data_IF_204025346751
#
_entry.id   IF_204025346751
#
_cell.length_a   1.000
_cell.length_b   1.000
_cell.length_c   1.000
_cell.angle_alpha   90.00
_cell.angle_beta   90.00
_cell.angle_gamma   90.00
#
_symmetry.space_group_name_H-M   'P 1'
#
loop_
_entity.id
_entity.type
_entity.pdbx_description
1 polymer ?
#
# COMPACT_ATOMS: atom_id res chain seq x y z
N UNK A 1 -21.47 -0.09 -16.53
CA UNK A 1 -20.46 -0.07 -16.12
C UNK A 1 -20.17 -0.85 -14.68
N UNK A 2 -19.71 -1.55 -14.12
CA UNK A 2 -19.73 -2.54 -13.04
C UNK A 2 -19.10 -1.55 -11.53
N UNK A 3 -19.72 -1.33 -10.43
CA UNK A 3 -18.94 -0.79 -9.40
C UNK A 3 -17.66 -0.80 -9.00
N UNK A 4 -17.07 -1.60 -9.62
CA UNK A 4 -15.49 -1.81 -9.65
C UNK A 4 -14.54 -1.83 -10.95
N UNK A 5 -15.60 -0.84 -12.11
CA UNK A 5 -14.87 -0.52 -13.05
C UNK A 5 -14.15 0.97 -13.01
N UNK A 6 -12.81 0.90 -13.88
CA UNK A 6 -12.06 2.33 -13.04
C UNK A 6 -11.67 2.60 -14.36
N UNK A 7 -12.18 2.88 -15.59
CA UNK A 7 -12.42 3.07 -17.07
C UNK A 7 -12.20 4.38 -16.81
N UNK A 8 -10.85 5.16 -17.22
CA UNK A 8 -10.35 6.60 -17.36
C UNK A 8 -10.08 7.09 -15.97
N UNK A 9 -9.98 6.30 -14.71
CA UNK A 9 -9.44 6.52 -13.81
C UNK A 9 -7.79 6.91 -13.55
N UNK A 10 -7.21 7.50 -12.95
CA UNK A 10 -5.74 7.46 -12.89
C UNK A 10 -5.30 7.39 -11.41
N UNK A 11 -4.17 6.28 -11.14
CA UNK A 11 -3.98 5.87 -10.47
C UNK A 11 -2.32 5.95 -10.00
N UNK A 12 -2.28 6.14 -9.08
CA UNK A 12 -0.27 6.15 -8.31
C UNK A 12 -0.46 5.06 -7.22
N UNK A 13 1.09 4.70 -7.49
CA UNK A 13 1.04 3.63 -6.99
C UNK A 13 2.76 3.66 -6.43
N UNK A 14 2.93 3.30 -5.20
CA UNK A 14 4.46 3.49 -4.51
C UNK A 14 4.21 2.22 -4.19
N UNK A 15 6.03 1.86 -4.22
CA UNK A 15 6.80 0.33 -3.61
C UNK A 15 5.97 -0.40 -4.70
N UNK A 16 6.01 -0.07 -5.70
CA UNK A 16 5.05 -0.93 -7.43
C UNK A 16 6.03 -1.83 -7.95
N UNK A 17 7.50 -1.82 -7.45
CA UNK A 17 8.35 -2.67 -8.37
C UNK A 17 8.24 -4.37 -8.15
N UNK A 18 7.61 -4.29 -7.38
CA UNK A 18 7.46 -6.02 -6.90
C UNK A 18 6.40 -6.30 -5.76
N UNK A 19 5.87 -7.71 -5.46
CA UNK A 19 5.12 -7.80 -4.11
C UNK A 19 3.48 -7.57 -4.40
N UNK A 20 3.00 -7.09 -3.14
CA UNK A 20 2.08 -6.37 -3.13
C UNK A 20 1.58 -5.50 -4.17
N UNK A 21 2.62 -4.37 -4.15
CA UNK A 21 2.65 -3.32 -4.87
C UNK A 21 2.37 -3.01 -6.48
N UNK A 22 3.09 -3.95 -6.89
CA UNK A 22 2.74 -4.65 -8.22
C UNK A 22 1.95 -5.57 -8.62
N UNK A 23 1.33 -6.21 -7.54
CA UNK A 23 0.00 -6.77 -7.92
C UNK A 23 -1.30 -5.43 -7.46
N UNK A 24 -1.26 -5.05 -6.69
CA UNK A 24 -2.14 -3.38 -6.62
C UNK A 24 -2.26 -2.98 -8.34
N UNK A 25 -1.03 -2.67 -8.76
CA UNK A 25 -0.85 -1.98 -10.05
C UNK A 25 -1.65 -2.11 -11.01
N UNK A 26 -1.22 -3.46 -11.12
CA UNK A 26 -1.83 -4.43 -12.08
C UNK A 26 -3.43 -4.67 -12.20
N UNK A 27 -3.80 -5.22 -11.08
CA UNK A 27 -5.01 -5.34 -10.35
C UNK A 27 -5.93 -3.52 -10.92
N UNK A 28 -5.68 -2.90 -10.61
CA UNK A 28 -6.34 -1.42 -11.12
C UNK A 28 -6.18 -1.14 -12.52
N UNK A 29 -5.21 -1.89 -13.35
CA UNK A 29 -5.10 -1.68 -14.88
C UNK A 29 -5.68 -2.26 -15.32
N UNK A 30 -5.68 -3.69 -14.88
CA UNK A 30 -6.85 -4.95 -15.44
C UNK A 30 -8.59 -4.22 -15.01
N UNK A 31 -8.89 -3.65 -13.89
CA UNK A 31 -9.99 -2.99 -13.74
C UNK A 31 -9.83 -1.64 -14.39
N UNK A 32 -9.39 -1.13 -15.31
CA UNK A 32 -9.74 0.14 -16.31
C UNK A 32 -9.00 1.12 -16.32
N UNK A 33 -8.06 1.69 -15.03
CA UNK A 33 -7.62 2.75 -14.67
C UNK A 33 -5.75 2.59 -15.50
N UNK A 34 -5.52 3.36 -15.73
CA UNK A 34 -3.85 3.81 -16.23
C UNK A 34 -3.22 4.25 -14.87
N UNK A 35 -1.90 3.75 -14.91
CA UNK A 35 -1.15 3.84 -13.47
C UNK A 35 0.28 4.35 -13.67
N UNK A 36 0.52 5.32 -12.78
CA UNK A 36 1.61 5.61 -12.11
C UNK A 36 2.24 5.29 -11.21
N UNK A 37 3.57 4.36 -11.17
CA UNK A 37 4.13 3.66 -10.59
C UNK A 37 5.30 3.82 -10.35
N UNK A 38 5.59 3.60 -8.77
CA UNK A 38 7.09 4.36 -8.19
C UNK A 38 7.15 3.25 -6.98
N UNK A 39 9.13 3.46 -7.19
CA UNK A 39 9.91 2.27 -6.39
C UNK A 39 11.19 2.60 -6.66
N UNK A 40 12.38 2.09 -6.11
CA UNK A 40 13.85 2.34 -6.31
C UNK A 40 14.29 1.44 -7.30
N UNK A 41 13.75 0.50 -7.38
CA UNK A 41 14.40 -0.49 -8.54
C UNK A 41 13.98 -0.43 -9.67
N UNK A 42 14.41 0.02 -10.76
CA UNK A 42 13.93 0.25 -12.38
C UNK A 42 13.75 -1.26 -12.90
N UNK A 43 14.47 -2.28 -12.92
CA UNK A 43 13.76 -2.99 -13.64
C UNK A 43 12.68 -4.12 -12.78
N UNK A 44 12.46 -3.44 -11.86
CA UNK A 44 10.96 -4.34 -11.39
C UNK A 44 9.80 -3.59 -11.72
N UNK A 45 10.22 -2.11 -11.81
CA UNK A 45 9.39 -1.36 -12.28
C UNK A 45 9.04 -0.94 -13.67
N UNK A 46 9.77 -1.91 -14.63
CA UNK A 46 9.95 -1.96 -16.22
C UNK A 46 8.99 -3.15 -16.10
N UNK A 47 9.10 -4.69 -15.40
CA UNK A 47 8.45 -5.36 -15.12
C UNK A 47 7.44 -5.02 -15.19
N UNK A 48 6.66 -4.57 -14.03
CA UNK A 48 5.14 -4.01 -13.53
C UNK A 48 4.47 -2.92 -14.79
N UNK A 49 5.43 -2.38 -15.41
CA UNK A 49 4.92 -1.30 -16.63
C UNK A 49 4.45 -2.26 -17.48
N UNK A 50 5.56 -3.11 -18.08
CA UNK A 50 4.83 -4.25 -18.90
C UNK A 50 3.92 -5.12 -18.81
N UNK A 51 3.59 -5.83 -17.73
CA UNK A 51 2.10 -6.21 -17.33
C UNK A 51 0.73 -4.77 -17.40
N UNK A 52 1.15 -3.68 -16.83
CA UNK A 52 -0.35 -2.82 -17.29
C UNK A 52 -0.22 -2.89 -18.30
N UNK A 53 0.91 -2.49 -19.52
CA UNK A 53 0.76 -2.25 -20.80
C UNK A 53 0.12 -3.37 -21.62
N UNK A 54 0.45 -4.24 -21.07
CA UNK A 54 -0.19 -5.75 -21.83
C UNK A 54 -1.37 -5.77 -21.32
N UNK A 55 -2.50 -4.93 -20.60
CA UNK A 55 -3.62 -5.03 -20.63
C UNK A 55 -4.18 -3.99 -20.60
N UNK A 56 -3.65 -2.83 -22.10
CA UNK A 56 -3.96 -1.81 -22.89
C UNK A 56 -4.12 -0.68 -22.01
N UNK A 57 -3.18 -0.54 -20.79
CA UNK A 57 -3.44 0.03 -20.28
C UNK A 57 -2.01 1.35 -19.96
N UNK A 58 -2.10 2.65 -19.61
CA UNK A 58 -0.72 3.66 -19.53
C UNK A 58 -0.11 3.31 -18.49
N UNK A 59 1.11 3.11 -18.71
CA UNK A 59 1.85 2.81 -17.43
C UNK A 59 2.66 4.09 -17.35
N UNK A 60 3.22 4.78 -16.13
CA UNK A 60 4.16 5.98 -16.17
C UNK A 60 5.26 5.47 -14.76
N UNK A 61 6.06 5.19 -15.24
CA UNK A 61 7.88 4.89 -14.42
C UNK A 61 8.44 5.97 -13.84
N UNK A 62 8.19 6.38 -12.26
CA UNK A 62 8.76 7.11 -11.58
C UNK A 62 10.41 6.53 -10.36
N UNK A 63 11.32 6.26 -10.94
CA UNK A 63 12.49 6.08 -9.85
C UNK A 63 12.53 6.88 -8.69
N UNK A 64 12.33 6.33 -7.48
CA UNK A 64 11.66 7.28 -6.61
C UNK A 64 12.24 6.79 -5.35
N UNK A 65 12.46 7.27 -4.29
CA UNK A 65 13.19 7.04 -2.74
C UNK A 65 12.43 7.67 -2.09
N UNK A 66 10.85 6.94 -1.57
CA UNK A 66 9.94 7.98 -0.81
C UNK A 66 10.32 8.05 0.37
N UNK A 67 11.32 8.03 1.14
CA UNK A 67 11.89 8.42 2.34
C UNK A 67 12.44 9.88 1.70
N UNK A 68 12.23 10.60 0.90
CA UNK A 68 12.75 11.59 0.85
C UNK A 68 11.72 13.02 0.24
N UNK A 69 11.32 13.65 1.06
CA UNK A 69 9.74 14.59 1.40
C UNK A 69 9.99 15.06 -0.16
N UNK A 70 11.33 15.95 -0.52
CA UNK A 70 11.41 16.75 -2.06
C UNK A 70 10.99 15.84 -3.25
N UNK A 71 11.69 14.97 -3.08
CA UNK A 71 11.26 14.09 -3.93
C UNK A 71 10.15 12.87 -4.20
N UNK A 72 9.38 12.69 -3.53
CA UNK A 72 8.28 13.03 -3.70
C UNK A 72 7.01 13.95 -3.63
N UNK A 73 7.14 14.98 -3.84
CA UNK A 73 6.59 16.10 -3.93
C UNK A 73 6.54 16.28 -5.18
N UNK A 74 7.73 16.54 -5.92
CA UNK A 74 8.14 16.60 -7.32
C UNK A 74 7.23 15.43 -7.82
N UNK A 75 7.88 14.16 -7.62
CA UNK A 75 7.19 13.13 -8.70
C UNK A 75 5.71 13.28 -8.51
N UNK A 76 5.05 13.44 -7.71
CA UNK A 76 3.47 13.38 -7.42
C UNK A 76 2.85 14.40 -8.57
N UNK A 77 3.34 16.02 -8.22
CA UNK A 77 3.28 17.11 -8.90
C UNK A 77 3.50 16.50 -10.47
N UNK A 78 4.79 15.88 -10.97
CA UNK A 78 5.28 15.58 -12.51
C UNK A 78 3.96 14.46 -12.75
N UNK A 79 3.46 13.31 -11.78
CA UNK A 79 2.21 12.65 -12.01
C UNK A 79 1.21 13.03 -11.99
N UNK A 80 1.18 14.03 -11.85
CA UNK A 80 -0.20 14.92 -11.70
C UNK A 80 -0.58 15.32 -13.17
N UNK A 81 0.72 16.07 -13.50
CA UNK A 81 1.23 16.87 -14.56
C UNK A 81 0.46 15.80 -16.24
N UNK A 82 1.53 14.94 -15.98
CA UNK A 82 1.18 13.64 -16.80
C UNK A 82 0.30 13.01 -17.55
N UNK A 83 -0.96 12.28 -15.83
CA UNK A 83 -1.52 12.22 -15.86
C UNK A 83 -2.90 12.71 -16.64
N UNK A 84 -2.62 14.15 -16.22
CA UNK A 84 -3.93 14.90 -16.56
C UNK A 84 -4.80 14.94 -15.16
N UNK A 85 -5.00 14.41 -14.60
CA UNK A 85 -5.87 13.80 -13.22
C UNK A 85 -5.02 13.31 -12.04
N UNK A 86 -5.44 13.17 -11.19
CA UNK A 86 -5.37 11.85 -9.97
C UNK A 86 -6.89 11.14 -9.17
N UNK A 87 -6.83 10.30 -9.57
CA UNK A 87 -8.26 9.86 -8.69
C UNK A 87 -7.69 8.96 -7.32
N UNK A 88 -6.58 7.98 -7.82
CA UNK A 88 -6.12 7.21 -6.98
C UNK A 88 -4.68 7.25 -6.31
N UNK A 89 -4.47 7.14 -5.10
CA UNK A 89 -3.44 6.71 -4.22
C UNK A 89 -3.30 5.24 -3.23
N UNK A 90 -2.31 5.01 -3.49
CA UNK A 90 -2.33 3.77 -2.96
C UNK A 90 -0.72 3.82 -2.56
N UNK A 91 -0.27 4.03 -1.06
CA UNK A 91 0.34 4.34 -0.30
C UNK A 91 1.03 2.74 0.32
N UNK A 92 1.84 2.29 -0.74
CA UNK A 92 2.46 0.59 -0.62
C UNK A 92 3.38 0.54 -0.04
N UNK A 93 4.78 1.69 -0.42
CA UNK A 93 5.82 1.61 -0.08
C UNK A 93 6.14 1.15 1.47
N UNK A 94 7.17 0.10 1.85
CA UNK A 94 7.49 0.15 3.23
C UNK A 94 7.43 -1.54 3.32
N UNK A 95 8.39 -1.68 4.52
CA UNK A 95 8.43 -2.93 4.86
C UNK A 95 9.92 -2.52 5.84
N UNK A 96 10.07 -4.02 6.70
CA UNK A 96 11.46 -4.05 7.53
C UNK A 96 11.89 -5.46 7.71
N UNK A 97 13.29 -5.32 7.13
CA UNK A 97 14.04 -6.53 6.90
C UNK A 97 15.18 -6.48 7.92
N UNK A 98 14.74 -6.50 9.38
CA UNK A 98 15.29 -7.22 10.60
C UNK A 98 14.14 -7.29 11.23
N UNK A 99 14.40 -8.13 12.13
CA UNK A 99 13.82 -8.35 13.22
C UNK A 99 14.18 -8.80 14.61
N UNK A 100 14.30 -7.94 15.97
CA UNK A 100 14.82 -7.96 16.82
C UNK A 100 14.39 -8.07 17.99
N UNK A 101 14.27 -8.48 19.30
CA UNK A 101 13.66 -8.23 20.52
C UNK A 101 14.08 -6.76 20.88
N UNK A 102 13.18 -6.42 21.52
CA UNK A 102 13.28 -4.35 21.65
C UNK A 102 14.11 -4.20 22.78
N UNK A 103 14.76 -4.64 23.66
CA UNK A 103 16.27 -4.54 24.32
C UNK A 103 17.31 -4.05 23.31
N UNK A 104 17.35 -4.74 22.52
CA UNK A 104 18.51 -4.95 21.43
C UNK A 104 18.46 -4.32 20.10
N UNK A 105 17.46 -3.41 20.20
CA UNK A 105 16.86 -2.82 18.90
C UNK A 105 17.40 -1.79 19.34
N UNK A 106 18.27 -0.97 18.03
CA UNK A 106 18.87 0.40 17.82
C UNK A 106 18.03 1.43 17.79
N UNK A 107 18.07 2.56 17.93
CA UNK A 107 17.41 3.61 17.81
C UNK A 107 17.09 4.34 16.45
N UNK A 108 18.53 4.21 16.07
CA UNK A 108 18.74 4.09 14.17
C UNK A 108 17.71 3.11 13.66
N UNK A 109 17.56 2.32 13.77
CA UNK A 109 16.72 0.90 13.21
C UNK A 109 15.18 1.38 13.02
N UNK A 110 14.73 2.00 14.60
CA UNK A 110 13.55 2.07 14.80
C UNK A 110 12.97 3.38 13.69
N UNK A 111 14.23 4.63 13.78
CA UNK A 111 13.84 5.50 12.79
C UNK A 111 13.95 5.60 11.32
N UNK A 112 14.40 4.58 10.84
CA UNK A 112 14.37 3.94 9.25
C UNK A 112 13.52 3.08 8.86
N UNK A 113 12.63 2.65 9.88
CA UNK A 113 11.78 2.15 9.83
C UNK A 113 10.38 3.11 9.77
N UNK A 114 10.20 4.14 10.57
CA UNK A 114 9.16 4.97 10.41
C UNK A 114 8.93 6.15 9.79
N UNK A 115 10.75 6.36 9.26
CA UNK A 115 10.63 6.91 7.36
C UNK A 115 10.28 5.85 6.89
N UNK A 116 10.41 5.18 6.49
CA UNK A 116 9.65 4.20 5.38
C UNK A 116 8.67 4.02 5.75
N UNK A 117 8.03 3.60 6.67
CA UNK A 117 6.37 3.26 6.82
C UNK A 117 5.49 4.15 6.82
N UNK A 118 6.12 5.30 7.79
CA UNK A 118 4.59 6.26 7.87
C UNK A 118 5.25 7.45 7.53
N UNK A 119 6.16 8.32 7.04
CA UNK A 119 6.47 9.48 6.77
C UNK A 119 6.52 9.40 5.13
N UNK A 120 6.51 8.07 4.54
CA UNK A 120 6.56 8.34 3.20
C UNK A 120 4.80 8.12 2.92
N UNK A 121 4.12 7.75 3.76
CA UNK A 121 2.79 7.85 3.62
C UNK A 121 2.23 9.10 3.83
N UNK A 122 2.78 10.24 4.92
CA UNK A 122 2.76 11.26 4.74
C UNK A 122 2.95 12.09 3.66
N UNK A 123 4.01 12.19 3.62
CA UNK A 123 4.64 12.77 2.26
C UNK A 123 3.59 12.78 1.09
N UNK A 124 3.23 12.03 0.21
CA UNK A 124 2.69 11.80 -0.55
C UNK A 124 1.23 12.23 -0.69
N UNK A 125 0.55 11.43 1.11
CA UNK A 125 -0.66 12.21 1.18
C UNK A 125 -0.64 13.92 1.06
N UNK A 126 0.67 14.62 1.24
CA UNK A 126 0.36 15.77 1.39
C UNK A 126 0.48 16.44 -0.14
N UNK A 127 1.65 16.23 -0.46
CA UNK A 127 1.53 16.41 -1.95
C UNK A 127 0.33 15.98 -3.03
N UNK A 128 -0.39 14.77 -3.04
CA UNK A 128 -1.57 14.60 -3.49
C UNK A 128 -3.47 14.80 -3.12
N UNK A 129 -2.73 15.63 -1.77
CA UNK A 129 -4.39 16.17 -1.57
C UNK A 129 -4.71 17.19 -1.81
N UNK A 130 -3.64 18.37 -2.08
CA UNK A 130 -4.28 19.73 -2.82
C UNK A 130 -5.19 19.48 -3.87
N UNK A 131 -4.51 18.23 -4.39
CA UNK A 131 -5.39 18.32 -6.33
C UNK A 131 -6.44 17.42 -5.84
N UNK A 132 -6.32 16.71 -5.25
CA UNK A 132 -8.13 15.86 -5.16
C UNK A 132 -9.31 16.30 -4.57
N UNK A 133 -8.87 17.47 -3.02
CA UNK A 133 -9.54 18.48 -2.30
C UNK A 133 -10.20 19.60 -4.09
N UNK A 134 -9.21 20.37 -4.69
CA UNK A 134 -9.80 20.88 -5.81
C UNK A 134 -10.78 20.21 -6.84
N UNK A 135 -10.47 19.01 -7.06
CA UNK A 135 -11.35 18.13 -7.95
C UNK A 135 -12.44 17.54 -7.21
N UNK A 136 -12.50 17.53 -5.88
CA UNK A 136 -13.78 17.18 -5.43
C UNK A 136 -14.45 15.75 -5.23
N UNK A 137 -13.03 14.94 -5.24
CA UNK A 137 -13.04 13.26 -5.60
C UNK A 137 -11.58 12.91 -5.58
N UNK A 138 -11.51 11.72 -4.86
CA UNK A 138 -10.53 11.01 -4.37
C UNK A 138 -10.36 9.56 -3.70
N UNK A 139 -9.41 8.57 -3.67
CA UNK A 139 -9.67 7.74 -3.06
C UNK A 139 -8.15 7.47 -2.99
N UNK A 140 -7.78 7.37 -1.53
CA UNK A 140 -6.33 6.85 -0.83
C UNK A 140 -6.69 5.50 -0.54
N UNK A 141 -5.74 4.69 -0.50
CA UNK A 141 -5.10 3.43 -0.11
C UNK A 141 -4.26 3.24 0.92
N UNK A 142 -4.19 3.71 2.13
CA UNK A 142 -2.92 3.28 2.61
C UNK A 142 -2.79 1.95 3.00
N UNK A 143 -1.47 1.26 2.78
CA UNK A 143 -1.31 -0.36 2.91
C UNK A 143 -0.73 -0.54 4.20
N UNK A 144 -1.60 -0.55 5.32
CA UNK A 144 -0.78 -0.96 6.36
C UNK A 144 -0.74 -2.21 6.94
N UNK A 145 -0.96 -3.16 7.92
CA UNK A 145 -0.19 -4.60 8.20
C UNK A 145 -1.18 -5.52 9.29
N UNK A 146 -1.95 -6.00 9.58
CA UNK A 146 -2.51 -6.82 10.73
C UNK A 146 -1.26 -6.63 12.24
N UNK A 147 0.25 -6.46 11.63
CA UNK A 147 1.20 -6.47 12.63
C UNK A 147 0.61 -4.64 13.37
N UNK A 148 -0.22 -4.00 12.74
CA UNK A 148 -0.34 -2.72 13.47
C UNK A 148 -1.65 -2.87 14.24
N UNK A 149 -2.32 -3.89 14.44
CA UNK A 149 -3.78 -3.94 15.21
C UNK A 149 -3.24 -5.44 16.07
N UNK A 150 -2.02 -5.83 16.11
CA UNK A 150 -1.56 -6.85 17.53
C UNK A 150 -0.26 -7.17 17.78
N UNK A 151 0.24 -7.23 19.07
CA UNK A 151 1.36 -7.70 19.28
C UNK A 151 2.22 -8.28 18.62
N UNK A 152 3.32 -7.92 17.88
CA UNK A 152 4.32 -8.90 17.40
C UNK A 152 5.87 -9.10 17.39
N UNK A 153 5.95 -10.05 17.89
CA UNK A 153 7.55 -10.23 18.75
C UNK A 153 8.27 -10.06 17.78
N UNK A 154 9.48 -8.75 17.89
CA UNK A 154 10.83 -8.89 16.94
C UNK A 154 10.38 -7.43 16.09
N UNK A 155 9.05 -6.79 16.19
CA UNK A 155 8.51 -6.05 14.94
C UNK A 155 7.90 -4.97 15.37
N UNK A 156 8.25 -4.80 16.51
CA UNK A 156 8.00 -3.57 17.14
C UNK A 156 7.72 -1.84 16.06
N UNK A 157 8.81 -1.50 15.40
CA UNK A 157 9.28 -0.21 14.88
C UNK A 157 7.87 -0.73 13.72
N UNK A 158 8.28 -1.66 13.33
CA UNK A 158 6.85 -1.70 11.96
C UNK A 158 5.84 -2.15 12.47
N UNK A 159 5.35 -2.58 13.61
CA UNK A 159 3.81 -2.36 14.35
C UNK A 159 3.09 -1.43 14.47
N UNK A 160 4.26 -0.69 14.95
CA UNK A 160 4.27 0.65 15.80
C UNK A 160 4.05 1.95 14.34
N UNK A 161 4.47 1.60 13.32
CA UNK A 161 4.86 2.36 12.10
C UNK A 161 2.90 2.08 11.25
N UNK A 162 2.88 0.88 11.16
CA UNK A 162 1.57 0.52 10.76
C UNK A 162 0.69 0.64 11.37
N UNK A 163 0.27 0.94 12.68
CA UNK A 163 -0.61 1.54 14.00
C UNK A 163 -1.09 2.97 13.37
N UNK A 164 0.20 3.95 13.29
CA UNK A 164 0.13 5.10 13.06
C UNK A 164 -0.25 5.42 11.80
N UNK A 165 0.00 4.46 10.44
CA UNK A 165 -0.85 4.28 9.18
C UNK A 165 -2.42 4.29 9.16
N UNK A 166 -2.69 3.03 10.08
CA UNK A 166 -4.14 3.09 10.83
C UNK A 166 -4.88 4.18 11.32
N UNK A 167 -4.11 4.97 12.06
CA UNK A 167 -4.58 6.20 13.05
C UNK A 167 -4.49 7.36 12.24
N UNK A 168 -3.41 7.78 11.07
CA UNK A 168 -3.61 9.03 10.06
C UNK A 168 -4.42 8.74 9.02
N UNK A 169 -4.73 7.20 8.52
CA UNK A 169 -6.17 6.81 7.88
C UNK A 169 -7.55 7.53 8.21
N UNK A 170 -7.53 7.13 9.76
CA UNK A 170 -8.84 7.62 10.13
C UNK A 170 -8.81 8.82 10.17
N UNK A 171 -7.77 9.36 10.88
CA UNK A 171 -7.78 11.84 10.60
C UNK A 171 -7.71 12.17 9.62
N UNK A 172 -7.18 11.47 8.43
CA UNK A 172 -7.36 12.06 6.80
C UNK A 172 -9.03 11.42 6.34
N UNK A 173 -9.20 10.49 6.48
CA UNK A 173 -10.49 10.22 6.06
C UNK A 173 -11.91 11.29 6.67
N UNK A 174 -11.59 11.75 8.12
CA UNK A 174 -13.04 12.57 8.56
C UNK A 174 -12.55 13.90 8.08
N UNK A 175 -11.36 14.14 7.90
CA UNK A 175 -10.87 15.62 7.37
C UNK A 175 -10.85 15.93 5.87
N UNK A 176 -11.34 14.80 5.33
CA UNK A 176 -10.93 14.72 3.69
C UNK A 176 -12.89 14.51 3.03
N UNK A 177 -13.20 13.93 4.13
CA UNK A 177 -14.56 13.44 3.60
C UNK A 177 -15.56 15.04 3.14
N UNK A 178 -15.08 16.07 3.43
CA UNK A 178 -15.99 17.15 2.99
C UNK A 178 -16.05 17.62 1.69
N UNK A 179 -14.68 17.04 0.91
CA UNK A 179 -14.14 17.43 -0.30
C UNK A 179 -13.98 15.99 -1.25
N UNK A 180 -15.34 15.09 -0.65
CA UNK A 180 -15.57 13.67 -1.55
C UNK A 180 -14.47 12.98 -1.55
N UNK A 181 -13.68 13.04 -0.73
CA UNK A 181 -11.97 12.11 -0.51
C UNK A 181 -12.16 11.20 0.26
N UNK A 182 -12.25 9.61 0.14
CA UNK A 182 -12.22 9.00 0.83
C UNK A 182 -11.22 7.89 0.64
N UNK A 183 -10.54 8.12 2.64
CA UNK A 183 -9.27 7.22 2.81
C UNK A 183 -9.18 5.79 3.41
N UNK A 184 -8.80 5.04 3.11
CA UNK A 184 -9.15 4.07 3.74
C UNK A 184 -7.40 2.78 3.98
N UNK A 185 -7.37 1.95 5.23
CA UNK A 185 -6.39 0.86 4.90
C UNK A 185 -6.79 -0.41 4.63
N UNK A 186 -5.77 -0.98 3.96
CA UNK A 186 -5.88 -2.44 3.47
C UNK A 186 -4.81 -2.78 4.28
N UNK A 187 -5.22 -3.63 5.02
CA UNK A 187 -4.24 -4.45 6.13
C UNK A 187 -3.74 -5.99 5.63
N UNK A 188 -3.04 -6.68 5.04
CA UNK A 188 -3.03 -7.82 4.68
C UNK A 188 -2.17 -8.11 6.06
N UNK A 189 -2.46 -10.17 6.04
CA UNK A 189 -2.05 -10.93 7.19
C UNK A 189 -0.96 -11.00 6.09
N UNK A 190 -0.19 -12.54 6.88
CA UNK A 190 1.22 -13.32 6.14
C UNK A 190 0.87 -12.93 4.62
N UNK A 191 1.24 -12.44 3.59
CA UNK A 191 1.64 -12.72 2.15
C UNK A 191 2.65 -12.78 1.47
N UNK A 192 3.01 -14.02 1.09
CA UNK A 192 3.97 -14.42 0.51
C UNK A 192 4.99 -13.48 -0.86
N UNK A 193 5.70 -12.87 -0.36
CA UNK A 193 6.28 -12.02 -1.07
C UNK A 193 7.88 -12.22 -0.65
N UNK A 194 8.74 -11.38 -1.41
CA UNK A 194 10.50 -11.11 -1.06
C UNK A 194 10.59 -10.86 0.48
N UNK A 195 9.57 -10.00 0.83
CA UNK A 195 10.15 -9.27 2.14
C UNK A 195 10.04 -10.33 3.28
N UNK A 196 9.52 -11.99 2.86
CA UNK A 196 9.59 -12.91 3.99
C UNK A 196 9.89 -13.89 3.23
N UNK A 197 10.61 -13.88 2.35
CA UNK A 197 11.44 -15.20 1.60
C UNK A 197 11.98 -16.03 2.46
N UNK A 198 12.73 -15.24 3.40
CA UNK A 198 13.67 -16.23 4.44
C UNK A 198 12.62 -16.63 5.52
N UNK A 199 11.67 -16.57 5.90
CA UNK A 199 11.10 -17.38 6.63
C UNK A 199 10.53 -17.91 6.41
N UNK A 200 10.00 -18.12 4.90
CA UNK A 200 9.10 -19.55 4.44
C UNK A 200 9.73 -20.23 3.98
N UNK A 201 11.66 -19.90 3.69
CA UNK A 201 12.60 -20.77 3.40
C UNK A 201 13.05 -21.51 4.43
N UNK A 202 12.85 -21.19 5.82
CA UNK A 202 12.86 -22.01 6.73
C UNK A 202 12.59 -23.63 6.99
N UNK A 203 13.71 -24.23 7.91
CA UNK A 203 12.94 -25.67 7.56
C UNK A 203 11.42 -26.14 7.80
N UNK A 204 11.17 -25.40 8.47
CA UNK A 204 9.79 -25.49 8.34
C UNK A 204 8.50 -25.30 7.79
N UNK A 205 9.16 -24.69 6.43
CA UNK A 205 8.66 -23.59 5.42
C UNK A 205 7.54 -22.68 5.77
N UNK A 206 8.19 -22.27 6.92
CA UNK A 206 7.19 -20.89 7.94
C UNK A 206 6.15 -21.09 8.65
N UNK A 207 5.68 -22.49 8.89
CA UNK A 207 4.62 -22.89 9.12
C UNK A 207 4.54 -22.66 10.68
N UNK A 208 5.57 -22.08 11.63
CA UNK A 208 5.46 -22.19 12.80
C UNK A 208 4.78 -20.01 12.48
N UNK A 209 5.07 -19.64 11.65
CA UNK A 209 5.02 -17.93 11.49
C UNK A 209 3.25 -17.90 11.29
N UNK A 210 3.20 -19.37 10.10
CA UNK A 210 1.29 -18.92 10.14
C UNK A 210 0.39 -19.76 11.00
N UNK A 211 1.01 -20.54 12.02
CA UNK A 211 0.42 -21.68 12.95
C UNK A 211 -0.61 -21.07 13.45
N UNK A 212 -0.93 -19.50 13.68
CA UNK A 212 -1.99 -18.68 14.01
C UNK A 212 -2.70 -17.69 12.83
N UNK A 213 -2.69 -18.71 11.42
CA UNK A 213 -3.67 -17.94 10.56
C UNK A 213 -4.61 -19.32 10.32
N UNK A 214 -6.09 -18.99 10.61
CA UNK A 214 -7.25 -20.01 10.50
C UNK A 214 -7.16 -20.81 8.92
N UNK A 215 -6.80 -19.95 8.25
CA UNK A 215 -6.50 -20.90 6.85
C UNK A 215 -5.81 -21.68 6.50
N UNK A 216 -4.58 -21.29 7.51
CA UNK A 216 -3.19 -22.36 7.67
C UNK A 216 -1.96 -22.38 6.45
N UNK A 217 -2.25 -21.08 5.51
CA UNK A 217 -1.38 -21.00 4.50
C UNK A 217 -1.02 -19.66 4.46
N UNK A 218 0.31 -19.45 3.73
CA UNK A 218 0.34 -17.92 3.49
C UNK A 218 -0.81 -16.84 2.38
N UNK A 219 -1.10 -16.00 2.49
CA UNK A 219 -1.80 -15.54 1.17
C UNK A 219 -0.87 -15.12 0.18
N UNK A 220 -1.54 -15.09 -0.98
CA UNK A 220 -0.55 -15.10 -2.23
C UNK A 220 -0.57 -13.62 -2.63
N UNK A 221 0.10 -12.45 -3.03
CA UNK A 221 0.18 -11.71 -3.37
C UNK A 221 -1.44 -11.14 -4.45
N UNK A 222 -1.73 -11.97 -5.21
CA UNK A 222 -2.73 -11.71 -6.07
C UNK A 222 -4.17 -11.23 -5.27
N UNK A 223 -4.07 -11.91 -4.22
CA UNK A 223 -5.28 -12.14 -3.01
C UNK A 223 -5.88 -10.22 -2.56
N UNK A 224 -4.52 -9.51 -2.96
CA UNK A 224 -4.26 -8.19 -2.36
C UNK A 224 -5.12 -7.41 -3.20
N UNK A 225 -5.10 -7.61 -4.89
CA UNK A 225 -5.62 -7.09 -5.87
C UNK A 225 -6.74 -6.74 -5.94
N UNK A 226 -7.91 -7.50 -5.66
CA UNK A 226 -9.27 -7.20 -5.31
C UNK A 226 -9.82 -6.31 -4.34
N UNK A 227 -9.07 -6.70 -3.24
CA UNK A 227 -9.80 -5.75 -1.76
C UNK A 227 -8.86 -3.93 -2.50
N UNK A 228 -7.98 -4.07 -3.07
CA UNK A 228 -7.53 -2.76 -3.52
C UNK A 228 -8.49 -2.22 -4.51
N UNK A 229 -8.89 -3.28 -5.77
CA UNK A 229 -9.78 -2.55 -6.42
C UNK A 229 -11.35 -2.30 -5.90
N UNK A 230 -11.62 -2.86 -4.86
CA UNK A 230 -12.92 -2.57 -4.15
C UNK A 230 -13.06 -1.07 -3.55
N UNK A 231 -11.35 -1.00 -2.70
CA UNK A 231 -11.11 0.88 -2.21
C UNK A 231 -10.90 1.54 -2.96
N UNK A 232 -10.55 1.75 -4.29
CA UNK A 232 -10.14 2.28 -5.38
C UNK A 232 -11.34 2.62 -6.03
N UNK A 233 -12.81 1.78 -6.13
CA UNK A 233 -13.84 2.18 -7.04
C UNK A 233 -14.92 2.61 -6.17
N UNK A 234 -15.84 2.71 -6.74
CA UNK A 234 -17.52 2.80 -6.56
C UNK A 234 -18.15 2.33 -5.79
N UNK A 235 -17.80 1.00 -5.73
CA UNK A 235 -18.06 -0.55 -4.91
C UNK A 235 -18.08 0.31 -2.82
N UNK A 236 -17.10 0.63 -3.11
CA UNK A 236 -16.77 1.20 -1.44
C UNK A 236 -17.15 2.95 -1.64
N UNK A 237 -18.20 4.13 -2.29
CA UNK A 237 -18.40 5.12 -2.18
C UNK A 237 -18.80 5.68 -0.97
N UNK A 238 -19.73 4.91 0.11
CA UNK A 238 -19.45 5.33 1.11
C UNK A 238 -18.66 4.40 2.60
N UNK A 239 -17.36 4.37 2.19
CA UNK A 239 -16.74 3.27 2.78
C UNK A 239 -15.57 4.78 2.99
N UNK A 240 -15.41 5.39 4.59
CA UNK A 240 -14.32 5.98 4.55
C UNK A 240 -13.59 5.71 6.21
N UNK A 241 -12.09 5.57 6.22
CA UNK A 241 -11.67 5.47 7.61
C UNK A 241 -11.59 4.27 8.11
N UNK A 242 -11.78 2.96 7.47
CA UNK A 242 -12.30 1.88 7.33
C UNK A 242 -10.79 1.11 7.43
N UNK A 243 -10.47 -0.03 8.00
CA UNK A 243 -9.42 -0.96 7.97
C UNK A 243 -10.26 -2.29 7.34
N UNK A 244 -9.85 -2.42 6.06
CA UNK A 244 -10.27 -3.54 5.43
C UNK A 244 -8.67 -4.83 5.62
N UNK A 245 -9.00 -5.83 6.48
CA UNK A 245 -8.23 -6.58 7.23
C UNK A 245 -8.67 -8.17 5.91
N UNK A 246 -7.60 -8.46 5.51
CA UNK A 246 -7.48 -9.43 4.35
C UNK A 246 -5.97 -10.31 4.92
N UNK A 247 -6.39 -11.17 6.11
CA UNK A 247 -5.45 -12.06 6.80
C UNK A 247 -5.66 -13.51 7.33
N UNK A 248 -6.31 -14.41 6.77
CA UNK A 248 -6.88 -15.68 6.52
C UNK A 248 -7.18 -16.04 7.84
N UNK A 249 -8.06 -14.67 8.59
CA UNK A 249 -8.82 -15.48 9.83
C UNK A 249 -7.70 -14.60 11.25
N UNK A 250 -6.56 -14.76 10.72
CA UNK A 250 -5.24 -14.39 11.93
C UNK A 250 -5.97 -13.39 12.48
N UNK A 251 -6.65 -12.29 12.61
CA UNK A 251 -6.86 -11.24 13.83
C UNK A 251 -8.53 -11.81 14.57
N UNK A 252 -9.03 -12.24 13.69
CA UNK A 252 -10.28 -13.35 14.24
C UNK A 252 -10.26 -14.20 15.47
N UNK A 253 -8.97 -14.68 15.58
CA UNK A 253 -8.91 -15.30 16.84
C UNK A 253 -7.65 -14.43 18.11
N UNK A 254 -7.40 -13.80 17.72
CA UNK A 254 -5.97 -12.70 18.68
C UNK A 254 -7.28 -12.33 19.48
#
# INVERSE_FOLDING_TARGET
MTAFDLTGKKAFVTGASRGIGRVIAVALAAAGADVAIAARGQDGLAETAREVTDLGRKAFVFPLDVTRQDDVTATVHEVIKLLGQLDIVVNNAGGMNFMVPFLDMRISGWEKVMRLNLDSTIYVCQAAGPHMRERGRGSVINVASVAGMSGTPGLIPYGASKAAVISVTRTLAVEWAPYGIRVNALCPGWTATDLNQTLREAPDGGRSVIAGVPMGRWARPEEMGGPAVFLASDASSYMTGQVLVVDGGQLATA
#
